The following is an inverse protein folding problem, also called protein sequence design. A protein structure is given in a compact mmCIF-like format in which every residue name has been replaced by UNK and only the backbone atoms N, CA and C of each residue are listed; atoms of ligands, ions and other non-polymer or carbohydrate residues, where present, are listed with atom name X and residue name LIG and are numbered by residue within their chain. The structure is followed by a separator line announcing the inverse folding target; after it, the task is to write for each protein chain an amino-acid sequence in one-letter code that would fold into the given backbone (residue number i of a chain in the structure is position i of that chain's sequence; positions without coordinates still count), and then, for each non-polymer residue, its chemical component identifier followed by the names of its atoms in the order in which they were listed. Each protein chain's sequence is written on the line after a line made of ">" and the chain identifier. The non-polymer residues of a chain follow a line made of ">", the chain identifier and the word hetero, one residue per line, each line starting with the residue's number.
data_IF_211271891852
#
_entry.id   IF_211271891852
#
_cell.length_a   1.000
_cell.length_b   1.000
_cell.length_c   1.000
_cell.angle_alpha   90.00
_cell.angle_beta   90.00
_cell.angle_gamma   90.00
#
_symmetry.space_group_name_H-M   'P 1'
#
loop_
_entity.id
_entity.type
_entity.pdbx_description
1 polymer ?
#
# COMPACT_ATOMS: atom_id res chain seq x y z
N UNK A 1 -24.28 12.80 -14.81
CA UNK A 1 -23.89 11.52 -15.43
C UNK A 1 -24.55 10.75 -14.28
N UNK A 2 -25.58 9.62 -15.15
CA UNK A 2 -25.75 8.68 -14.24
C UNK A 2 -25.37 8.25 -13.14
N UNK A 3 -25.82 7.52 -12.09
CA UNK A 3 -25.10 6.98 -11.32
C UNK A 3 -24.45 5.50 -11.61
N UNK A 4 -23.37 5.34 -11.17
CA UNK A 4 -22.43 4.29 -12.02
C UNK A 4 -21.23 3.72 -10.64
N UNK A 5 -21.68 2.75 -10.59
CA UNK A 5 -20.95 1.74 -9.38
C UNK A 5 -19.55 1.42 -10.39
N UNK A 6 -18.61 1.87 -9.73
CA UNK A 6 -17.22 1.70 -10.07
C UNK A 6 -16.32 1.00 -9.15
N UNK A 7 -15.12 0.00 -9.43
CA UNK A 7 -14.37 -0.58 -8.93
C UNK A 7 -13.63 0.91 -7.42
N UNK A 8 -13.73 -0.11 -6.34
CA UNK A 8 -12.42 0.89 -5.61
C UNK A 8 -11.53 1.19 -6.03
N UNK A 9 -10.42 2.25 -5.82
CA UNK A 9 -9.28 2.00 -6.17
C UNK A 9 -8.30 2.37 -4.59
N UNK A 10 -7.03 1.28 -5.25
CA UNK A 10 -5.69 1.18 -3.90
C UNK A 10 -4.82 1.44 -4.69
N UNK A 11 -3.77 1.27 -3.58
CA UNK A 11 -2.29 1.63 -3.83
C UNK A 11 -1.56 0.65 -3.30
N UNK A 12 -1.07 0.18 -3.66
CA UNK A 12 0.29 -0.69 -2.87
C UNK A 12 2.10 0.25 -3.16
N UNK A 13 2.48 -0.09 -1.62
CA UNK A 13 3.73 0.28 -2.04
C UNK A 13 4.65 -1.07 -1.59
N UNK A 14 5.61 -1.04 -2.40
CA UNK A 14 6.63 -2.25 -2.64
C UNK A 14 8.24 -0.97 -1.96
N UNK A 15 8.32 -1.15 -1.05
CA UNK A 15 9.44 -0.06 -0.51
C UNK A 15 10.95 -1.37 0.25
N UNK A 16 11.62 -1.16 -0.52
CA UNK A 16 12.84 -1.87 -0.27
C UNK A 16 13.47 -0.78 0.71
N UNK A 17 13.90 -1.58 2.26
CA UNK A 17 15.02 -1.22 3.25
C UNK A 17 16.31 -1.92 3.36
N UNK A 18 17.58 -1.66 3.26
CA UNK A 18 18.53 -2.39 3.24
C UNK A 18 18.33 -3.94 2.50
N UNK A 19 17.73 -4.03 1.25
CA UNK A 19 17.44 -5.05 0.47
C UNK A 19 16.40 -6.10 0.88
N UNK A 20 15.43 -5.67 1.82
CA UNK A 20 14.49 -5.72 2.53
C UNK A 20 13.19 -5.22 2.29
N UNK A 21 11.94 -6.23 1.97
CA UNK A 21 11.13 -5.82 1.62
C UNK A 21 10.02 -5.38 2.88
N UNK A 22 9.64 -3.82 2.96
CA UNK A 22 8.94 -3.40 4.14
C UNK A 22 7.62 -3.90 4.25
N UNK A 23 6.82 -4.55 4.88
CA UNK A 23 5.52 -5.11 5.27
C UNK A 23 5.00 -4.36 7.01
N UNK A 24 3.74 -4.49 6.39
CA UNK A 24 3.02 -3.83 7.86
C UNK A 24 1.97 -4.91 8.18
N UNK A 25 1.74 -5.75 9.31
CA UNK A 25 0.64 -6.80 10.13
C UNK A 25 -0.59 -6.09 9.47
N UNK A 26 -1.19 -6.63 9.57
CA UNK A 26 -2.95 -6.31 9.13
C UNK A 26 -3.20 -6.12 10.75
N UNK A 27 -4.18 -4.85 11.18
CA UNK A 27 -5.10 -4.96 12.24
C UNK A 27 -5.99 -5.49 11.99
N UNK A 28 -6.43 -5.04 10.64
CA UNK A 28 -7.90 -5.57 10.40
C UNK A 28 -8.66 -6.52 9.68
N UNK A 29 -9.71 -7.28 9.63
CA UNK A 29 -10.12 -8.48 8.87
C UNK A 29 -10.18 -7.54 7.42
N UNK A 30 -10.68 -8.66 6.48
CA UNK A 30 -9.75 -9.50 6.40
C UNK A 30 -8.49 -9.85 6.49
N UNK A 31 -7.51 -11.05 6.99
CA UNK A 31 -6.51 -11.40 7.01
C UNK A 31 -5.86 -10.33 7.84
N UNK A 32 -6.26 -10.60 9.05
CA UNK A 32 -5.80 -9.56 10.34
C UNK A 32 -4.70 -10.56 10.49
N UNK A 33 -3.90 -9.64 11.42
CA UNK A 33 -2.20 -10.57 11.88
C UNK A 33 -1.16 -11.03 10.44
N UNK A 34 -2.13 -10.93 9.26
CA UNK A 34 -0.76 -11.18 8.38
C UNK A 34 -0.05 -10.06 7.50
N UNK A 35 1.04 -9.97 6.90
CA UNK A 35 1.55 -9.11 6.53
C UNK A 35 0.89 -8.98 5.18
N UNK A 36 1.00 -7.14 5.09
CA UNK A 36 0.87 -6.89 4.17
C UNK A 36 1.37 -5.69 3.03
N UNK A 37 1.63 -5.34 2.09
CA UNK A 37 2.71 -4.24 1.12
C UNK A 37 1.59 -3.28 2.06
N UNK A 38 2.31 -2.02 2.47
CA UNK A 38 1.55 -1.27 3.02
C UNK A 38 1.19 0.09 1.77
N UNK A 39 -0.21 0.32 1.89
CA UNK A 39 -1.37 1.10 0.94
C UNK A 39 -3.01 0.87 1.57
N UNK A 40 -3.23 1.53 0.69
CA UNK A 40 -4.63 2.24 0.57
C UNK A 40 -5.35 2.29 -0.19
N UNK A 41 -6.78 3.69 0.26
CA UNK A 41 -7.87 3.38 -0.66
C UNK A 41 -7.12 5.11 -1.42
N UNK A 42 -7.30 5.68 -2.76
CA UNK A 42 -7.02 6.80 -3.35
C UNK A 42 -8.07 7.48 -2.87
N UNK A 43 -7.80 8.64 -2.08
CA UNK A 43 -8.99 9.72 -2.13
C UNK A 43 -9.23 10.79 -3.08
N UNK A 44 -10.28 11.49 -3.02
CA UNK A 44 -10.65 12.22 -3.99
C UNK A 44 -10.06 13.48 -4.19
N UNK A 45 -9.07 13.63 -5.60
CA UNK A 45 -8.07 15.34 -5.37
C UNK A 45 -6.77 14.44 -5.38
N UNK A 46 -6.45 13.45 -5.18
CA UNK A 46 -4.87 13.06 -5.41
C UNK A 46 -4.66 11.97 -5.94
N UNK A 47 -3.85 11.84 -6.60
CA UNK A 47 -2.98 10.90 -7.87
C UNK A 47 -2.77 9.78 -7.16
N UNK A 48 -2.72 8.74 -8.14
CA UNK A 48 -2.18 7.34 -7.38
C UNK A 48 -0.87 7.12 -6.59
N UNK A 49 0.07 8.00 -7.45
CA UNK A 49 1.53 8.40 -7.30
C UNK A 49 1.93 9.12 -5.71
N UNK A 50 0.82 9.96 -5.24
CA UNK A 50 0.43 10.90 -4.14
C UNK A 50 0.11 9.82 -3.32
N UNK A 51 -0.87 9.08 -3.29
CA UNK A 51 -1.60 8.08 -2.49
C UNK A 51 -0.87 7.60 -1.79
N UNK A 52 0.23 6.62 -3.21
CA UNK A 52 1.13 5.42 -2.24
C UNK A 52 2.25 6.59 -1.17
N UNK A 53 2.63 7.38 -1.62
CA UNK A 53 3.83 8.29 -0.89
C UNK A 53 3.34 8.69 0.28
N UNK A 54 1.72 8.67 0.57
CA UNK A 54 1.17 9.35 1.69
C UNK A 54 1.09 7.83 2.46
N UNK A 55 0.14 6.98 1.89
CA UNK A 55 0.19 5.81 2.78
C UNK A 55 1.12 5.20 3.58
N UNK A 56 1.98 5.19 2.62
CA UNK A 56 3.20 4.79 2.91
C UNK A 56 3.97 4.89 4.23
N UNK A 57 4.27 6.32 4.31
CA UNK A 57 4.50 7.46 5.02
C UNK A 57 3.71 7.13 6.76
N UNK A 58 2.36 7.40 6.17
CA UNK A 58 1.28 7.03 7.61
C UNK A 58 1.55 6.21 8.20
N UNK A 59 1.77 4.74 7.12
CA UNK A 59 1.68 3.37 7.87
C UNK A 59 3.03 2.85 8.27
N UNK A 60 3.90 3.61 8.06
CA UNK A 60 5.44 2.77 7.93
C UNK A 60 6.41 3.92 8.50
N UNK A 61 5.89 5.60 8.78
CA UNK A 61 6.86 6.74 9.07
C UNK A 61 7.72 6.45 7.96
N UNK A 62 8.18 6.24 6.89
CA UNK A 62 9.37 6.54 6.13
C UNK A 62 9.41 7.23 4.88
N UNK A 63 9.71 7.98 4.51
CA UNK A 63 9.80 9.13 3.24
C UNK A 63 10.14 8.26 2.09
N UNK A 64 9.52 8.12 1.13
CA UNK A 64 9.72 7.46 -0.12
C UNK A 64 9.78 8.52 -1.36
N UNK A 65 10.35 8.11 -2.30
CA UNK A 65 10.27 8.38 -3.76
C UNK A 65 9.72 7.28 -4.79
N UNK A 66 8.54 7.58 -5.51
CA UNK A 66 7.89 6.71 -6.70
C UNK A 66 9.39 6.30 -7.56
N UNK A 67 10.00 4.81 -7.63
CA UNK A 67 10.32 4.65 -8.88
C UNK A 67 9.88 4.21 -10.11
N UNK A 68 9.07 3.19 -10.02
CA UNK A 68 8.13 2.73 -11.42
C UNK A 68 6.67 2.19 -10.88
N UNK A 69 6.14 2.13 -12.41
CA UNK A 69 4.76 0.97 -11.99
C UNK A 69 5.15 -0.15 -11.47
N UNK A 70 5.12 -1.28 -10.70
CA UNK A 70 5.19 -2.54 -10.81
C UNK A 70 4.24 -3.44 -11.74
N UNK A 71 2.59 -2.93 -11.54
CA UNK A 71 1.70 -3.34 -11.96
C UNK A 71 0.25 -2.41 -11.44
N UNK A 72 -0.60 -3.26 -12.53
CA UNK A 72 -2.34 -2.68 -12.18
C UNK A 72 -2.93 -4.25 -11.66
N UNK A 73 -3.52 -4.27 -10.91
CA UNK A 73 -4.21 -5.94 -10.61
C UNK A 73 -5.53 -5.76 -10.30
N UNK A 74 -6.69 -6.23 -11.00
CA UNK A 74 -8.10 -5.60 -11.27
C UNK A 74 -8.77 -6.65 -11.46
N UNK A 75 -8.11 -8.47 -10.65
CA UNK A 75 -9.15 -9.25 -10.86
C UNK A 75 -10.43 -8.53 -9.86
N UNK A 76 -11.53 -9.25 -10.45
CA UNK A 76 -12.73 -8.62 -9.51
C UNK A 76 -12.67 -9.31 -8.58
N UNK A 77 -12.07 -10.91 -8.04
CA UNK A 77 -12.28 -11.16 -7.03
C UNK A 77 -10.83 -11.51 -6.02
N UNK A 78 -10.03 -10.32 -6.42
CA UNK A 78 -8.69 -10.27 -5.86
C UNK A 78 -8.66 -9.85 -4.34
N UNK A 79 -9.90 -9.11 -3.74
CA UNK A 79 -10.25 -8.59 -2.45
C UNK A 79 -11.78 -9.46 -1.87
N UNK A 80 -11.45 -9.57 -0.76
CA UNK A 80 -12.96 -10.54 -0.61
C UNK A 80 -14.01 -9.07 0.15
N UNK A 81 -13.51 -7.94 0.27
CA UNK A 81 -14.21 -6.83 0.90
C UNK A 81 -14.73 -6.57 -0.38
N UNK A 82 -14.80 -6.75 -1.70
CA UNK A 82 -15.09 -6.09 -3.01
C UNK A 82 -14.71 -5.81 -3.95
N UNK A 83 -14.85 -5.32 -5.58
CA UNK A 83 -14.26 -5.29 -6.70
C UNK A 83 -13.27 -4.14 -6.33
N UNK A 84 -12.35 -4.18 -6.10
CA UNK A 84 -10.81 -3.24 -5.91
C UNK A 84 -9.82 -3.42 -7.22
N UNK A 85 -9.29 -2.48 -7.79
CA UNK A 85 -8.44 -2.21 -8.62
C UNK A 85 -7.03 -1.74 -7.51
N UNK A 86 -6.23 -2.25 -7.54
CA UNK A 86 -4.34 -1.73 -6.84
C UNK A 86 -3.88 -1.46 -8.13
N UNK A 87 -2.79 -0.40 -7.63
CA UNK A 87 -1.77 0.08 -8.47
C UNK A 87 -0.72 -0.20 -7.30
N UNK A 88 0.34 -0.58 -8.23
CA UNK A 88 1.69 -1.21 -7.45
C UNK A 88 2.59 -0.47 -7.85
N UNK A 89 3.59 0.55 -6.71
CA UNK A 89 4.69 0.82 -7.46
C UNK A 89 5.76 0.50 -6.69
N UNK A 90 7.07 0.72 -6.99
CA UNK A 90 8.03 0.63 -6.36
C UNK A 90 8.66 1.97 -5.92
N UNK A 91 9.23 1.77 -4.62
CA UNK A 91 9.54 2.83 -3.69
C UNK A 91 10.61 2.41 -3.63
N UNK A 92 11.78 3.94 -2.96
CA UNK A 92 12.85 4.20 -2.60
C UNK A 92 12.46 5.12 -1.38
N UNK A 93 12.83 4.42 0.27
CA UNK A 93 13.08 5.37 1.23
C UNK A 93 14.46 5.93 0.88
N UNK A 94 13.85 7.83 1.03
CA UNK A 94 14.61 8.77 1.36
C UNK A 94 14.80 9.29 2.46
N UNK A 95 13.83 9.08 3.49
CA UNK A 95 14.10 9.65 4.91
C UNK A 95 12.88 8.80 5.70
N UNK A 96 13.49 9.46 6.77
CA UNK A 96 11.83 9.33 8.24
C UNK A 96 12.59 8.13 8.91
N UNK A 97 11.78 7.91 9.88
CA UNK A 97 12.19 6.32 10.69
C UNK A 97 11.06 5.27 10.81
N UNK A 98 11.40 4.26 10.37
CA UNK A 98 10.48 3.31 10.74
C UNK A 98 10.12 3.30 11.92
N UNK A 99 8.75 3.14 11.86
CA UNK A 99 7.75 3.32 12.82
C UNK A 99 6.40 2.95 12.69
N UNK A 100 5.93 2.18 13.12
CA UNK A 100 4.33 1.37 12.64
C UNK A 100 3.27 2.35 12.95
N UNK A 101 2.39 2.99 11.95
CA UNK A 101 1.55 3.44 11.90
C UNK A 101 -0.16 3.51 12.71
N UNK A 102 -0.79 4.08 12.64
CA UNK A 102 -1.99 3.39 13.23
C UNK A 102 -2.96 2.48 13.43
N UNK A 103 -2.94 1.54 12.05
CA UNK A 103 -3.34 0.68 11.63
C UNK A 103 -2.49 -0.40 11.56
N UNK A 104 -1.40 -0.23 11.85
CA UNK A 104 0.02 -1.48 11.53
C UNK A 104 0.13 -1.79 12.90
N UNK A 105 0.18 -2.72 13.34
CA UNK A 105 0.22 -3.51 14.39
C UNK A 105 1.90 -3.83 14.79
N UNK A 106 2.61 -3.99 13.81
CA UNK A 106 3.92 -4.18 13.51
C UNK A 106 4.48 -3.81 11.82
N UNK A 107 6.04 -3.63 12.13
CA UNK A 107 6.56 -3.39 10.79
C UNK A 107 7.05 -4.86 10.43
N UNK A 108 7.56 -5.38 9.41
CA UNK A 108 7.90 -6.71 9.44
C UNK A 108 8.50 -6.27 8.04
N UNK A 109 9.90 -7.01 7.96
CA UNK A 109 11.30 -6.70 7.02
C UNK A 109 11.14 -8.21 6.43
N UNK A 110 10.62 -8.32 5.09
CA UNK A 110 10.75 -9.57 4.50
C UNK A 110 11.78 -9.98 3.61
N UNK A 111 12.69 -11.07 3.79
CA UNK A 111 13.27 -11.00 2.49
C UNK A 111 12.82 -11.61 1.42
N UNK A 112 13.20 -11.16 0.18
CA UNK A 112 12.41 -10.89 -1.44
C UNK A 112 12.65 -12.51 -2.07
N UNK A 113 12.97 -13.39 -1.47
CA UNK A 113 13.70 -14.72 -1.75
C UNK A 113 12.90 -15.97 -1.69
#
# INVERSE_FOLDING_TARGET
>A
MPERSHPAVTVDGLVLVDGKLVAIRRGNEPFRGMPALPGGFVELGETTLEAVVREVREETGLETKVLRLVGVFSDPGRDPRGHTVTIAYALESIGGRLNAGSDASAIVLVDPD
#
